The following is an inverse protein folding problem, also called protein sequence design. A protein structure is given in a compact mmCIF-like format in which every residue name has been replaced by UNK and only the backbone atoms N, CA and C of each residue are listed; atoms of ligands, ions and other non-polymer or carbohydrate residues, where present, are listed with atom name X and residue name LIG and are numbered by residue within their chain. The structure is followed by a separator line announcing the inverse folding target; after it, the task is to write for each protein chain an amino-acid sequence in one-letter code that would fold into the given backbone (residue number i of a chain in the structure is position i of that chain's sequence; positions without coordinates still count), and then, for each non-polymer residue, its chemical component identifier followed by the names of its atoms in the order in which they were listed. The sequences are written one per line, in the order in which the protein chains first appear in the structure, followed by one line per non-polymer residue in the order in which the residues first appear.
data_IF_666617007494
#
_entry.id   IF_666617007494
#
_cell.length_a   1.000
_cell.length_b   1.000
_cell.length_c   1.000
_cell.angle_alpha   90.00
_cell.angle_beta   90.00
_cell.angle_gamma   90.00
#
_symmetry.space_group_name_H-M   'P 1'
#
loop_
_entity.id
_entity.type
_entity.pdbx_description
1 polymer ?
#
# COMPACT_ATOMS: atom_id res chain seq x y z
N UNK A 1 -0.99 10.24 -2.50
CA UNK A 1 -0.76 9.22 -2.98
C UNK A 1 -2.39 8.61 -3.03
N UNK A 2 -2.82 8.10 -1.65
CA UNK A 2 -4.05 7.00 -1.71
C UNK A 2 -4.91 7.80 -1.42
N UNK A 3 -4.63 9.36 -1.02
CA UNK A 3 -6.16 9.92 -0.84
C UNK A 3 -6.47 10.83 -2.22
N UNK A 4 -5.70 10.56 -3.16
CA UNK A 4 -6.19 10.48 -4.50
C UNK A 4 -6.99 9.49 -4.98
N UNK A 5 -7.05 8.59 -5.00
CA UNK A 5 -7.46 7.36 -5.34
C UNK A 5 -8.66 6.76 -4.58
N UNK A 6 -8.71 7.47 -3.43
CA UNK A 6 -10.14 7.65 -2.77
C UNK A 6 -11.44 8.40 -3.06
N UNK A 7 -10.87 9.22 -3.76
CA UNK A 7 -11.95 10.35 -4.39
C UNK A 7 -12.81 11.11 -3.73
N UNK A 8 -11.61 11.70 -2.83
CA UNK A 8 -12.11 12.92 -1.65
C UNK A 8 -12.60 14.54 -2.59
N UNK A 9 -14.26 14.87 -2.32
CA UNK A 9 -14.63 16.00 -2.65
C UNK A 9 -13.91 17.40 -2.84
N UNK A 10 -12.17 17.48 -2.41
CA UNK A 10 -11.47 18.31 -2.27
C UNK A 10 -10.33 17.64 -1.99
N UNK A 11 -9.45 17.71 -3.07
CA UNK A 11 -7.89 16.81 -1.92
C UNK A 11 -7.34 17.79 -1.40
N UNK A 12 -7.24 17.03 0.00
CA UNK A 12 -6.47 17.42 1.10
C UNK A 12 -5.41 17.71 1.11
N UNK A 13 -4.49 18.85 1.37
CA UNK A 13 -3.11 19.38 1.09
C UNK A 13 -2.15 18.42 2.28
N UNK A 14 -0.97 18.29 1.48
CA UNK A 14 -0.24 16.99 2.25
C UNK A 14 0.16 18.05 3.36
N UNK A 15 0.32 19.58 3.26
CA UNK A 15 0.39 20.47 4.96
C UNK A 15 -0.31 20.11 6.06
N UNK A 16 -2.02 20.23 5.65
CA UNK A 16 -2.85 19.50 6.42
C UNK A 16 -2.60 18.21 6.98
N UNK A 17 -2.12 16.98 6.20
CA UNK A 17 -2.32 16.12 6.72
C UNK A 17 -1.06 15.92 7.88
N UNK A 18 0.25 16.24 7.54
CA UNK A 18 1.22 16.67 8.36
C UNK A 18 0.65 17.41 9.46
N UNK A 19 0.44 18.51 9.58
CA UNK A 19 -0.12 19.01 10.72
C UNK A 19 -1.24 18.36 11.28
N UNK A 20 -2.03 17.91 11.07
CA UNK A 20 -3.13 17.55 12.23
C UNK A 20 -2.37 15.97 12.47
N UNK A 21 -1.19 15.07 11.50
CA UNK A 21 -0.39 13.75 12.58
C UNK A 21 0.82 14.53 13.22
N UNK A 22 1.27 15.72 12.90
CA UNK A 22 1.82 16.28 14.54
C UNK A 22 1.29 16.74 15.80
N UNK A 23 0.25 17.20 15.35
CA UNK A 23 -1.15 18.00 16.10
C UNK A 23 -1.50 16.42 17.54
N UNK A 24 -1.59 15.45 16.56
CA UNK A 24 -2.10 14.34 17.30
C UNK A 24 -0.70 13.64 18.03
N UNK A 25 0.61 14.25 17.81
CA UNK A 25 1.90 13.24 17.92
C UNK A 25 2.35 11.96 17.43
N UNK A 26 1.25 11.85 16.14
CA UNK A 26 1.77 10.50 15.45
C UNK A 26 3.19 10.80 14.76
N UNK A 27 4.04 11.82 14.15
CA UNK A 27 5.12 12.63 13.84
C UNK A 27 5.54 13.30 14.32
N UNK A 28 6.73 13.80 14.54
CA UNK A 28 7.22 15.20 14.42
C UNK A 28 7.63 16.14 13.76
N UNK A 29 7.97 15.41 12.43
CA UNK A 29 8.38 16.05 11.06
C UNK A 29 7.88 15.43 9.69
N UNK A 30 7.00 14.85 10.34
CA UNK A 30 6.04 13.61 8.30
C UNK A 30 6.68 12.46 8.52
N UNK A 31 7.59 12.04 8.90
CA UNK A 31 8.08 10.70 8.79
C UNK A 31 6.97 9.46 10.40
N UNK A 32 6.24 8.47 9.84
CA UNK A 32 5.51 7.71 10.27
C UNK A 32 6.16 6.24 10.71
N UNK A 33 6.28 5.79 11.76
CA UNK A 33 6.68 4.49 11.93
C UNK A 33 5.42 3.79 12.69
N UNK A 34 3.99 3.69 12.44
CA UNK A 34 3.20 3.38 13.06
C UNK A 34 2.07 2.89 12.53
N UNK A 35 1.66 2.12 11.93
CA UNK A 35 0.64 1.19 10.98
C UNK A 35 -0.92 2.07 11.49
N UNK A 36 -0.82 1.86 12.55
CA UNK A 36 -2.18 1.99 13.47
C UNK A 36 -2.16 3.62 13.41
N UNK A 37 -1.03 4.38 13.72
CA UNK A 37 -1.28 5.84 13.58
C UNK A 37 -1.38 6.64 12.15
N UNK A 38 -1.12 5.82 11.46
CA UNK A 38 -1.11 6.16 10.24
C UNK A 38 -2.76 5.68 9.77
N UNK A 39 -3.35 5.33 10.07
CA UNK A 39 -4.70 4.59 10.00
C UNK A 39 -5.81 5.60 10.41
N UNK A 40 -5.60 5.87 11.35
CA UNK A 40 -6.45 6.92 12.62
C UNK A 40 -5.81 8.46 11.48
N UNK A 41 -4.68 8.78 10.90
CA UNK A 41 -4.77 9.76 9.56
C UNK A 41 -5.69 10.08 9.06
N UNK A 42 -5.37 9.07 8.23
CA UNK A 42 -5.89 8.76 7.13
C UNK A 42 -7.57 8.68 7.57
N UNK A 43 -8.46 8.10 8.44
CA UNK A 43 -9.56 7.96 8.69
C UNK A 43 -9.46 9.95 9.22
N UNK A 44 -9.58 10.37 10.00
CA UNK A 44 -9.47 11.24 10.47
C UNK A 44 -9.53 12.82 9.19
N UNK A 45 -8.20 12.30 8.30
CA UNK A 45 -8.11 13.48 7.58
C UNK A 45 -8.89 13.28 6.31
N UNK A 46 -8.74 12.20 5.61
CA UNK A 46 -9.75 11.36 4.37
C UNK A 46 -11.42 11.11 4.19
N UNK A 47 -11.60 11.03 5.41
CA UNK A 47 -12.98 10.65 5.76
C UNK A 47 -12.73 9.29 4.91
N UNK A 48 -11.78 8.15 5.71
CA UNK A 48 -12.03 6.90 4.77
C UNK A 48 -12.27 5.57 6.07
N UNK A 49 -13.07 4.51 5.24
CA UNK A 49 -12.59 3.49 6.52
C UNK A 49 -11.21 2.66 5.93
N UNK A 50 -10.96 2.43 7.27
CA UNK A 50 -9.77 1.86 7.61
C UNK A 50 -9.32 0.20 7.59
N UNK A 51 -9.29 -0.82 7.17
CA UNK A 51 -9.17 -2.21 7.61
C UNK A 51 -7.40 -2.11 8.05
N UNK A 52 -6.93 -2.41 8.88
CA UNK A 52 -5.85 -2.93 9.71
C UNK A 52 -5.50 -4.24 9.23
N UNK A 53 -4.81 -4.56 8.41
CA UNK A 53 -3.84 -6.00 8.79
C UNK A 53 -2.69 -6.08 9.64
N UNK A 54 -2.74 -7.32 9.73
CA UNK A 54 -1.44 -7.71 10.89
C UNK A 54 -0.98 -9.17 10.38
N UNK A 55 0.47 -9.85 10.40
CA UNK A 55 0.91 -10.49 9.92
C UNK A 55 1.51 -10.59 8.91
N UNK A 56 1.32 -9.61 8.02
CA UNK A 56 2.13 -9.63 6.56
C UNK A 56 1.14 -9.54 5.55
N UNK A 57 1.37 -9.44 4.48
CA UNK A 57 0.56 -9.56 2.89
C UNK A 57 0.18 -11.34 2.22
N UNK A 58 1.03 -11.93 3.01
CA UNK A 58 0.84 -13.31 2.89
C UNK A 58 -0.38 -14.28 3.49
N UNK A 59 -0.49 -15.70 3.54
CA UNK A 59 -1.17 -16.70 4.09
C UNK A 59 -2.43 -16.37 3.95
N UNK A 60 -3.53 -15.34 5.28
CA UNK A 60 -4.78 -15.82 5.62
C UNK A 60 -5.24 -13.79 4.52
N UNK A 61 -4.25 -13.33 4.83
CA UNK A 61 -4.22 -11.78 4.01
C UNK A 61 -4.19 -11.63 2.63
N UNK A 62 -3.63 -12.64 2.16
CA UNK A 62 -3.45 -12.76 0.86
C UNK A 62 -4.43 -12.34 -0.24
N UNK A 63 -5.96 -13.28 -0.06
CA UNK A 63 -6.54 -13.21 -0.86
C UNK A 63 -7.51 -12.27 -0.88
N UNK A 64 -7.05 -11.15 0.99
CA UNK A 64 -7.98 -9.95 1.02
C UNK A 64 -7.46 -9.31 0.40
N UNK A 65 -6.17 -9.19 0.40
CA UNK A 65 -5.11 -8.16 0.29
C UNK A 65 -5.94 -7.67 -1.79
N UNK A 66 -5.37 -8.98 -2.40
CA UNK A 66 -5.92 -8.98 -3.56
C UNK A 66 -7.30 -8.72 -4.09
N UNK A 67 -8.57 -8.98 -3.38
CA UNK A 67 -9.52 -8.73 -3.94
C UNK A 67 -9.99 -7.40 -3.51
N UNK A 68 -9.37 -6.97 -2.32
CA UNK A 68 -9.16 -5.39 -2.40
C UNK A 68 -9.03 -4.08 -3.29
N UNK A 69 -7.86 -4.77 -3.86
CA UNK A 69 -6.95 -4.00 -4.73
C UNK A 69 -7.61 -4.42 -6.19
N UNK A 70 -8.27 -5.62 -6.42
CA UNK A 70 -9.37 -6.13 -7.65
C UNK A 70 -10.40 -5.20 -7.63
N UNK A 71 -10.68 -4.65 -6.39
CA UNK A 71 -12.22 -3.71 -6.42
C UNK A 71 -11.43 -2.30 -6.54
N UNK A 72 -10.06 -2.10 -6.78
CA UNK A 72 -9.94 -0.59 -7.12
C UNK A 72 -9.64 -0.04 -6.17
N UNK A 73 -9.52 -0.18 -4.62
CA UNK A 73 -9.08 0.38 -3.45
C UNK A 73 -7.82 0.13 -3.51
N UNK A 74 -6.99 1.32 -2.50
CA UNK A 74 -5.81 1.53 -2.34
C UNK A 74 -5.68 0.85 -1.36
N UNK A 75 -4.28 0.01 -1.57
CA UNK A 75 -3.39 -0.47 -0.05
C UNK A 75 -2.46 0.40 0.01
N UNK A 76 -2.04 0.65 1.58
CA UNK A 76 -0.87 1.20 1.87
C UNK A 76 0.27 0.34 2.83
N UNK A 77 1.08 -0.03 2.38
CA UNK A 77 2.54 -0.76 2.79
C UNK A 77 3.62 -0.23 3.38
N UNK A 78 4.15 -0.24 4.65
CA UNK A 78 5.35 0.05 4.54
C UNK A 78 6.21 -1.32 4.37
N UNK A 79 7.59 -0.62 3.09
CA UNK A 79 8.48 -1.63 2.78
C UNK A 79 9.61 -1.02 2.87
N UNK A 80 10.49 -1.45 2.29
CA UNK A 80 12.17 -1.04 2.62
C UNK A 80 12.74 -0.39 1.51
N UNK A 81 12.91 0.64 1.21
CA UNK A 81 13.50 1.56 -0.01
C UNK A 81 14.69 0.99 -0.23
N UNK A 82 14.63 0.72 -1.85
CA UNK A 82 15.94 0.29 -2.27
C UNK A 82 16.50 1.97 -3.26
N UNK A 83 18.05 1.92 -3.26
CA UNK A 83 17.89 3.40 -4.61
C UNK A 83 16.91 3.36 -5.91
N UNK A 84 16.50 2.46 -6.17
CA UNK A 84 15.82 2.36 -7.87
C UNK A 84 14.34 2.93 -6.93
N UNK A 85 13.68 2.83 -5.63
CA UNK A 85 12.55 3.03 -5.05
C UNK A 85 11.88 1.58 -5.09
N UNK A 86 12.59 0.05 -5.36
CA UNK A 86 12.13 -1.06 -5.85
C UNK A 86 12.17 -1.69 -4.09
N UNK A 87 11.14 -2.41 -3.53
CA UNK A 87 11.36 -3.32 -2.56
C UNK A 87 12.49 -4.23 -2.42
N UNK A 88 13.01 -3.73 -1.12
CA UNK A 88 14.45 -4.53 -0.83
C UNK A 88 14.45 -4.97 0.90
N UNK A 89 15.40 -6.14 1.56
CA UNK A 89 15.54 -6.55 2.50
C UNK A 89 16.35 -5.69 3.33
N UNK A 90 16.25 -4.60 3.80
CA UNK A 90 17.66 -3.97 4.79
C UNK A 90 17.25 -3.56 6.30
N UNK A 91 16.69 -4.46 6.58
CA UNK A 91 16.00 -4.30 8.07
C UNK A 91 15.17 -3.28 8.52
N UNK A 92 15.00 -2.87 7.95
CA UNK A 92 13.54 -1.54 7.61
C UNK A 92 14.64 -0.23 7.81
N UNK A 93 16.20 -0.48 8.02
CA UNK A 93 16.84 1.02 7.35
C UNK A 93 16.67 2.13 6.70
N UNK A 94 16.39 1.89 5.64
CA UNK A 94 15.22 2.57 4.71
C UNK A 94 13.62 2.37 4.61
N UNK A 95 12.60 2.18 5.41
CA UNK A 95 11.44 1.86 5.90
C UNK A 95 10.87 3.30 5.24
N UNK A 96 10.28 3.25 4.05
CA UNK A 96 9.22 3.57 3.56
C UNK A 96 8.18 3.34 2.73
N UNK A 97 7.05 4.72 2.82
CA UNK A 97 6.11 3.94 2.90
C UNK A 97 5.47 3.73 1.23
N UNK A 98 4.45 2.75 0.69
CA UNK A 98 4.08 3.05 -0.59
C UNK A 98 2.67 2.90 -0.83
N UNK A 99 1.98 3.22 -1.90
CA UNK A 99 0.59 3.14 -1.97
C UNK A 99 0.73 2.11 -2.91
N UNK A 100 -0.19 1.06 -3.25
CA UNK A 100 -0.45 0.29 -3.71
C UNK A 100 -2.22 0.31 -4.99
N UNK A 101 -2.28 0.69 -6.29
CA UNK A 101 -2.93 1.54 -6.49
C UNK A 101 -4.13 0.36 -7.22
N UNK A 102 -3.58 -0.28 -7.45
CA UNK A 102 -4.43 -1.80 -8.60
C UNK A 102 -3.14 -3.12 -8.35
N UNK A 103 -3.48 -4.18 -9.10
CA UNK A 103 -2.81 -5.46 -9.24
C UNK A 103 -2.96 -5.92 -10.88
N UNK A 104 -1.59 -6.75 -11.24
CA UNK A 104 -1.71 -7.39 -12.06
C UNK A 104 -1.77 -8.46 -12.28
N UNK A 105 -2.04 -9.46 -12.90
CA UNK A 105 -2.57 -10.66 -12.93
C UNK A 105 -2.20 -11.75 -13.53
N UNK A 106 -1.35 -12.38 -13.43
CA UNK A 106 -1.32 -13.45 -14.76
C UNK A 106 -2.00 -14.41 -14.29
N UNK A 107 -3.08 -15.08 -15.32
CA UNK A 107 -3.99 -15.76 -15.41
C UNK A 107 -4.06 -16.76 -16.49
N UNK A 108 -4.65 -18.27 -15.78
CA UNK A 108 -4.33 -19.56 -16.53
C UNK A 108 -5.18 -19.48 -17.96
N UNK A 109 -6.41 -18.24 -17.86
CA UNK A 109 -7.33 -18.47 -19.04
C UNK A 109 -7.82 -16.85 -19.01
N UNK A 110 -7.78 -16.19 -19.88
CA UNK A 110 -8.81 -15.07 -20.42
C UNK A 110 -9.94 -15.28 -19.32
N UNK A 111 -9.84 -13.72 -19.06
CA UNK A 111 -11.02 -13.57 -18.25
C UNK A 111 -11.94 -13.66 -18.97
N UNK A 112 -13.52 -14.03 -18.67
CA UNK A 112 -14.42 -14.09 -19.04
C UNK A 112 -15.49 -12.52 -19.64
N UNK A 113 -16.55 -12.44 -19.55
CA UNK A 113 -17.25 -11.35 -19.99
C UNK A 113 -17.15 -9.95 -19.09
N UNK A 114 -17.18 -8.79 -19.40
CA UNK A 114 -16.67 -7.44 -18.83
C UNK A 114 -15.05 -7.30 -18.95
N UNK A 115 -14.08 -7.97 -19.78
CA UNK A 115 -12.92 -7.74 -19.93
C UNK A 115 -12.59 -7.48 -21.46
N UNK A 116 -11.69 -6.38 -21.89
CA UNK A 116 -10.98 -5.95 -23.15
C UNK A 116 -9.57 -6.25 -23.27
N UNK A 117 -9.03 -6.69 -24.44
CA UNK A 117 -7.30 -6.53 -24.67
C UNK A 117 -7.41 -5.53 -24.95
N UNK A 118 -5.87 -5.34 -24.56
CA UNK A 118 -5.31 -3.88 -24.53
C UNK A 118 -5.24 -3.93 -26.70
N UNK A 119 -5.39 -2.64 -26.54
CA UNK A 119 -5.33 -2.84 -28.30
C UNK A 119 -3.35 -2.66 -28.50
N UNK A 120 -2.36 -1.80 -27.44
CA UNK A 120 -1.25 -1.95 -28.15
C UNK A 120 -0.37 -3.22 -27.52
N UNK A 121 -1.32 -3.55 -26.07
CA UNK A 121 -0.28 -4.99 -25.21
C UNK A 121 -1.35 -6.37 -25.52
N UNK A 122 -0.66 -7.16 -27.00
CA UNK A 122 -1.54 -8.49 -27.23
C UNK A 122 -1.14 -9.20 -25.58
N UNK A 123 -2.20 -9.67 -24.91
CA UNK A 123 -2.25 -10.63 -23.85
C UNK A 123 -2.76 -9.58 -22.31
N UNK A 124 -2.85 -8.78 -22.55
CA UNK A 124 -2.97 -7.69 -21.56
C UNK A 124 -4.74 -7.58 -21.29
N UNK A 125 -5.22 -8.16 -20.64
CA UNK A 125 -6.88 -7.59 -20.41
C UNK A 125 -6.92 -6.74 -19.43
N UNK A 126 -8.16 -5.48 -19.36
CA UNK A 126 -8.45 -4.53 -18.12
C UNK A 126 -10.00 -4.78 -18.73
N UNK A 127 -10.42 -4.33 -17.29
CA UNK A 127 -12.21 -4.50 -17.02
C UNK A 127 -12.45 -3.33 -18.35
N UNK A 128 -13.52 -3.67 -18.70
CA UNK A 128 -13.76 -2.92 -20.05
C UNK A 128 -15.15 -1.73 -18.81
N UNK A 129 -14.88 -0.62 -19.51
CA UNK A 129 -15.52 0.68 -18.92
C UNK A 129 -17.08 0.24 -18.62
N UNK A 130 -18.20 0.50 -17.66
CA UNK A 130 -19.39 0.47 -17.77
C UNK A 130 -20.02 -0.74 -17.84
N UNK A 131 -19.26 -2.00 -17.72
CA UNK A 131 -19.48 -3.32 -17.82
C UNK A 131 -19.41 -3.93 -16.06
N UNK A 132 -20.50 -4.68 -15.72
CA UNK A 132 -20.41 -5.65 -14.77
C UNK A 132 -19.50 -6.62 -15.12
N UNK A 133 -17.97 -6.77 -14.14
CA UNK A 133 -17.28 -7.55 -14.45
C UNK A 133 -17.10 -8.58 -13.29
N UNK A 134 -16.92 -10.09 -13.90
CA UNK A 134 -16.32 -10.64 -12.35
C UNK A 134 -14.64 -10.86 -12.37
N UNK A 135 -14.38 -10.38 -10.98
CA UNK A 135 -12.68 -10.66 -10.98
C UNK A 135 -12.40 -11.99 -11.14
N UNK A 136 -11.51 -11.69 -11.94
CA UNK A 136 -10.56 -12.99 -12.21
C UNK A 136 -10.54 -14.01 -11.19
N UNK A 137 -10.11 -15.48 -11.55
CA UNK A 137 -9.72 -16.05 -10.21
C UNK A 137 -8.29 -15.72 -10.12
N UNK A 138 -8.16 -16.13 -8.82
CA UNK A 138 -6.59 -15.17 -8.07
C UNK A 138 -5.46 -16.45 -8.14
N UNK A 139 -4.53 -16.18 -8.49
CA UNK A 139 -3.41 -17.02 -9.01
C UNK A 139 -3.33 -17.32 -8.17
N UNK A 140 -2.77 -18.77 -7.17
CA UNK A 140 -2.78 -19.85 -6.36
C UNK A 140 -1.41 -19.25 -5.55
N UNK A 141 -1.03 -19.51 -3.82
CA UNK A 141 -0.36 -18.77 -3.42
C UNK A 141 1.03 -19.56 -3.57
N UNK A 142 2.12 -18.89 -3.84
CA UNK A 142 3.56 -19.23 -4.42
C UNK A 142 3.65 -19.90 -5.88
N UNK A 143 2.91 -19.22 -6.54
CA UNK A 143 2.97 -19.60 -8.15
C UNK A 143 4.04 -18.33 -8.52
N UNK A 144 5.01 -18.21 -8.79
CA UNK A 144 6.53 -16.84 -8.99
C UNK A 144 5.69 -16.20 -10.25
N UNK A 145 5.79 -14.69 -9.79
CA UNK A 145 5.31 -13.73 -11.12
C UNK A 145 4.58 -13.90 -11.75
N UNK A 146 3.55 -14.46 -11.00
CA UNK A 146 1.55 -14.38 -11.31
C UNK A 146 0.67 -13.02 -10.91
N UNK A 147 1.79 -12.40 -9.82
CA UNK A 147 0.75 -11.27 -8.93
C UNK A 147 2.20 -9.81 -9.01
N UNK A 148 1.88 -8.71 -9.78
CA UNK A 148 2.36 -7.80 -9.57
C UNK A 148 1.70 -6.90 -8.83
N UNK A 149 2.07 -5.60 -8.23
CA UNK A 149 1.46 -4.32 -7.25
C UNK A 149 2.20 -3.47 -8.24
N UNK A 150 0.45 -2.54 -8.67
CA UNK A 150 1.13 -1.30 -9.27
C UNK A 150 0.99 -0.46 -8.36
N UNK A 151 2.52 -0.22 -7.63
CA UNK A 151 2.76 0.64 -6.68
C UNK A 151 3.48 2.10 -6.91
N UNK A 152 3.58 3.06 -6.10
CA UNK A 152 3.97 4.41 -5.96
C UNK A 152 4.75 4.51 -4.36
N UNK A 153 5.76 5.36 -4.43
CA UNK A 153 6.13 5.86 -2.82
C UNK A 153 6.22 7.46 -3.17
N UNK A 154 6.40 8.33 -2.32
CA UNK A 154 6.47 9.64 -1.84
C UNK A 154 7.32 10.65 -2.87
N UNK A 155 8.73 9.79 -3.21
CA UNK A 155 9.64 10.01 -3.96
C UNK A 155 9.78 10.31 -5.47
N UNK A 156 9.08 9.37 -5.82
CA UNK A 156 8.63 9.07 -7.13
C UNK A 156 7.47 9.76 -8.19
N UNK A 157 8.04 10.30 -9.17
CA UNK A 157 6.78 10.44 -9.91
C UNK A 157 5.81 9.31 -10.87
N UNK A 158 6.65 8.45 -11.01
CA UNK A 158 6.04 7.05 -12.16
C UNK A 158 5.43 5.97 -10.71
N UNK A 159 4.40 5.26 -11.40
CA UNK A 159 4.38 4.02 -10.79
C UNK A 159 5.30 2.61 -11.51
N UNK A 160 5.43 1.83 -10.70
CA UNK A 160 6.20 0.61 -11.10
C UNK A 160 5.27 -0.18 -10.65
N UNK A 161 5.42 -1.92 -11.38
CA UNK A 161 5.24 -2.91 -11.30
C UNK A 161 6.28 -3.47 -9.95
N UNK A 162 5.77 -3.95 -9.16
CA UNK A 162 6.75 -4.71 -8.16
C UNK A 162 5.55 -6.74 -7.50
N UNK A 163 7.02 -7.32 -7.75
CA UNK A 163 6.47 -8.78 -7.49
C UNK A 163 5.73 -8.65 -5.86
N UNK A 164 5.06 -9.26 -6.23
CA UNK A 164 3.65 -9.54 -5.18
C UNK A 164 4.94 -10.23 -3.47
N UNK A 165 5.63 -10.99 -3.85
CA UNK A 165 6.08 -11.74 -2.94
C UNK A 165 7.29 -11.09 -2.72
N UNK A 166 7.97 -9.91 -3.80
CA UNK A 166 9.27 -9.01 -3.08
C UNK A 166 8.61 -8.09 -2.16
N UNK A 167 7.20 -7.55 -2.02
CA UNK A 167 6.92 -6.94 -1.14
C UNK A 167 6.51 -7.18 0.15
N UNK A 168 5.83 -8.47 -0.34
CA UNK A 168 5.68 -9.73 1.28
C UNK A 168 6.88 -9.71 1.87
N UNK A 169 8.22 -9.63 1.32
CA UNK A 169 9.36 -10.08 2.58
C UNK A 169 9.97 -8.61 2.91
N UNK A 170 10.30 -7.84 1.67
CA UNK A 170 10.29 -6.46 2.61
C UNK A 170 9.37 -5.80 3.21
N UNK A 171 8.31 -6.13 3.53
CA UNK A 171 7.35 -5.46 4.56
C UNK A 171 7.50 -6.50 6.04
N UNK A 172 7.87 -7.90 6.16
CA UNK A 172 7.86 -8.96 7.11
C UNK A 172 9.45 -8.79 7.80
N UNK A 173 10.05 -7.27 7.13
CA UNK A 173 11.28 -7.56 7.82
C UNK A 173 11.63 -5.99 8.29
N UNK A 174 10.78 -5.50 8.29
CA UNK A 174 11.37 -4.21 8.96
C UNK A 174 11.50 -4.60 10.18
N UNK A 175 12.78 -4.53 11.08
CA UNK A 175 12.46 -4.76 12.33
C UNK A 175 13.45 -3.48 12.98
N UNK A 176 14.47 -3.05 12.04
CA UNK A 176 14.95 -2.26 12.93
C UNK A 176 14.93 -0.42 12.47
N UNK A 177 15.09 0.42 13.38
CA UNK A 177 15.17 1.76 13.56
C UNK A 177 16.39 2.38 12.96
N UNK A 178 16.17 3.06 11.44
CA UNK A 178 17.89 3.17 10.88
C UNK A 178 18.88 3.95 11.57
N UNK A 179 19.97 3.64 11.83
CA UNK A 179 21.13 3.87 12.30
C UNK A 179 21.67 5.11 12.08
N UNK A 180 21.52 5.88 10.67
CA UNK A 180 21.64 6.74 10.34
C UNK A 180 20.54 8.42 10.85
N UNK A 181 19.36 7.46 11.01
CA UNK A 181 18.21 8.50 11.67
C UNK A 181 18.62 8.42 13.35
N UNK A 182 18.76 7.66 13.97
CA UNK A 182 19.46 7.49 15.45
C UNK A 182 20.56 8.45 15.92
N UNK A 183 21.20 9.07 15.00
CA UNK A 183 22.47 9.83 15.01
C UNK A 183 22.36 10.91 14.61
N UNK A 184 21.08 11.56 13.30
CA UNK A 184 20.85 12.73 13.15
C UNK A 184 20.85 14.25 13.81
N UNK A 185 20.34 13.64 14.34
CA UNK A 185 19.75 14.95 15.82
C UNK A 185 18.13 15.46 15.89
N UNK A 186 17.26 14.45 14.79
CA UNK A 186 16.16 14.96 14.71
C UNK A 186 15.36 13.95 15.65
N UNK A 187 14.11 14.34 16.36
CA UNK A 187 13.16 13.70 16.57
C UNK A 187 11.71 13.05 15.70
N UNK A 188 12.02 11.91 16.78
CA UNK A 188 11.08 10.97 15.59
C UNK A 188 10.30 10.10 16.52
N UNK A 189 8.90 9.92 16.52
CA UNK A 189 8.06 9.13 17.20
C UNK A 189 8.09 7.81 16.43
N UNK A 190 8.65 7.20 17.38
CA UNK A 190 8.75 5.72 17.19
C UNK A 190 7.79 4.60 18.19
N UNK A 191 6.84 3.96 18.05
CA UNK A 191 6.29 3.33 18.78
C UNK A 191 7.25 2.06 20.22
N UNK A 192 6.29 2.64 21.05
CA UNK A 192 7.11 1.01 21.93
C UNK A 192 7.51 -0.21 21.56
N UNK A 193 8.56 -0.87 21.18
CA UNK A 193 8.82 -1.68 20.23
C UNK A 193 9.50 -1.67 19.33
N UNK A 194 9.45 -0.43 18.92
CA UNK A 194 10.47 0.30 17.75
C UNK A 194 9.68 -0.37 16.02
N UNK A 195 10.06 -0.10 15.17
CA UNK A 195 10.24 -0.06 13.99
C UNK A 195 9.20 -1.74 13.61
N UNK A 196 10.04 -2.49 14.54
CA UNK A 196 9.23 -3.98 14.24
C UNK A 196 7.87 -4.02 14.80
N UNK A 197 7.74 -3.02 15.97
CA UNK A 197 6.36 -3.55 16.60
C UNK A 197 5.11 -2.31 15.73
N UNK A 198 6.22 -1.50 14.97
CA UNK A 198 4.84 -0.35 14.56
C UNK A 198 4.66 -0.84 12.84
N UNK A 199 5.61 -0.99 11.91
CA UNK A 199 5.79 -1.52 10.79
C UNK A 199 5.77 -3.12 10.02
N UNK A 200 6.05 -3.47 11.18
CA UNK A 200 6.78 -5.08 10.64
C UNK A 200 5.30 -6.19 10.65
N UNK A 201 5.16 -6.81 9.19
CA UNK A 201 4.07 -7.72 8.56
C UNK A 201 2.20 -6.64 8.88
N UNK A 202 2.51 -5.20 8.68
CA UNK A 202 0.92 -4.82 9.13
C UNK A 202 0.94 -3.74 7.42
N UNK A 203 0.02 -3.72 7.49
CA UNK A 203 -0.61 -2.55 6.03
C UNK A 203 -1.73 -2.69 6.23
N UNK A 204 -2.09 -1.31 5.44
CA UNK A 204 -3.66 -0.94 5.45
C UNK A 204 -4.25 -0.93 4.42
N UNK A 205 -5.49 -1.39 4.15
CA UNK A 205 -6.80 -1.39 3.45
C UNK A 205 -7.84 -0.23 3.58
N UNK A 206 -7.92 0.42 2.76
CA UNK A 206 -8.47 1.95 2.30
C UNK A 206 -9.55 1.72 1.49
N UNK A 207 -10.81 1.95 2.47
CA UNK A 207 -11.64 2.36 1.28
C UNK A 207 -12.57 3.71 1.44
N UNK A 208 -13.28 4.33 0.26
CA UNK A 208 -13.66 5.37 0.86
C UNK A 208 -15.33 5.16 1.33
N UNK A 209 -15.72 5.83 2.53
CA UNK A 209 -16.76 6.29 3.30
C UNK A 209 -18.23 6.01 2.49
N UNK A 210 -19.00 5.51 2.47
CA UNK A 210 -20.25 5.29 1.41
C UNK A 210 -20.60 6.65 2.64
N UNK A 211 -21.25 7.27 1.60
CA UNK A 211 -22.38 8.30 1.52
C UNK A 211 -23.43 7.91 1.30
N UNK A 212 -23.84 6.72 1.88
CA UNK A 212 -25.11 6.32 2.23
C UNK A 212 -26.12 7.27 2.62
N UNK A 213 -26.83 8.34 1.86
CA UNK A 213 -27.75 9.36 2.01
C UNK A 213 -29.10 8.77 2.02
#
# INVERSE_FOLDING_TARGET
MAGTLLAPPSGVPLEKLVQVAMERGYTAQGEMFSVADMGKLAQEALGCQVEHLCGGLGGPNRARVLQHLVSGHPLLIPYDEDFNHEPCQRKGHKAHWAVSAGVLLGVQAVPSSGYAEDPELPGLFHPAPSTLHQPPSLPEDGSPGAVYLLSKQGKSWHYQLWDYDQVRDSNLQLTDFSPSRATDGRAYVVPAGGVQAGLCGQALLLTPQDFSC
#
